data_IF_897162187860
#
_entry.id   IF_897162187860
#
_cell.length_a   1.000
_cell.length_b   1.000
_cell.length_c   1.000
_cell.angle_alpha   90.00
_cell.angle_beta   90.00
_cell.angle_gamma   90.00
#
_symmetry.space_group_name_H-M   'P 1'
#
loop_
_entity.id
_entity.type
_entity.pdbx_description
1 polymer ?
#
# COMPACT_ATOMS: atom_id res chain seq x y z
N UNK A 1 -26.50 12.58 -9.29
CA UNK A 1 -26.92 11.14 -8.86
C UNK A 1 -26.04 10.51 -8.51
N UNK A 2 -25.74 10.03 -7.02
CA UNK A 2 -25.09 9.18 -7.01
C UNK A 2 -24.46 7.70 -7.98
N UNK A 3 -24.02 7.32 -8.60
CA UNK A 3 -24.32 6.06 -9.19
C UNK A 3 -24.28 5.06 -8.35
N UNK A 4 -24.67 4.03 -8.02
CA UNK A 4 -25.10 2.85 -7.30
C UNK A 4 -23.59 2.20 -7.26
N UNK A 5 -23.00 1.85 -5.90
CA UNK A 5 -22.24 1.15 -5.28
C UNK A 5 -21.92 -0.12 -6.22
N UNK A 6 -20.80 0.16 -7.03
CA UNK A 6 -20.51 -1.59 -7.45
C UNK A 6 -19.99 -2.52 -6.44
N UNK A 7 -20.43 -3.76 -6.69
CA UNK A 7 -20.19 -4.78 -5.94
C UNK A 7 -19.78 -5.88 -6.49
N UNK A 8 -18.99 -7.27 -5.86
CA UNK A 8 -18.87 -8.40 -6.84
C UNK A 8 -20.21 -9.04 -7.56
N UNK A 9 -20.90 -8.78 -7.34
CA UNK A 9 -22.40 -9.44 -8.27
C UNK A 9 -22.59 -8.51 -9.08
N UNK A 10 -22.46 -7.29 -9.00
CA UNK A 10 -22.53 -6.56 -10.23
C UNK A 10 -21.44 -6.54 -11.47
N UNK A 11 -20.38 -7.26 -11.35
CA UNK A 11 -19.30 -7.68 -12.37
C UNK A 11 -19.81 -9.15 -13.12
N UNK A 12 -20.73 -10.09 -11.96
CA UNK A 12 -21.31 -11.24 -12.63
C UNK A 12 -22.53 -11.08 -13.61
N UNK A 13 -23.02 -9.66 -13.93
CA UNK A 13 -23.51 -9.01 -15.16
C UNK A 13 -23.40 -8.58 -15.75
N UNK A 14 -23.57 -7.85 -17.09
CA UNK A 14 -23.26 -6.95 -18.13
C UNK A 14 -23.49 -5.68 -17.31
N UNK A 15 -22.80 -4.47 -17.98
CA UNK A 15 -23.23 -3.22 -17.43
C UNK A 15 -24.63 -2.84 -18.26
N UNK A 16 -25.51 -2.54 -17.48
CA UNK A 16 -27.00 -2.31 -18.09
C UNK A 16 -27.40 -3.20 -17.55
N UNK A 17 -27.29 -4.39 -17.28
CA UNK A 17 -28.05 -5.94 -16.64
C UNK A 17 -28.81 -5.84 -15.66
N UNK A 18 -29.85 -5.67 -15.27
CA UNK A 18 -30.76 -4.99 -14.10
C UNK A 18 -30.57 -6.54 -13.52
N UNK A 19 -31.21 -7.74 -14.13
CA UNK A 19 -31.37 -8.95 -13.71
C UNK A 19 -30.81 -10.21 -14.27
N UNK A 20 -29.80 -11.12 -14.07
CA UNK A 20 -29.66 -12.37 -14.50
C UNK A 20 -30.55 -12.49 -15.94
N UNK A 21 -31.47 -12.28 -15.58
CA UNK A 21 -32.19 -13.05 -16.22
C UNK A 21 -32.71 -12.10 -18.06
N UNK A 22 -32.63 -10.73 -17.91
CA UNK A 22 -33.06 -9.75 -18.69
C UNK A 22 -31.63 -9.99 -19.82
N UNK A 23 -32.37 -9.88 -20.92
CA UNK A 23 -30.89 -9.33 -22.42
C UNK A 23 -30.22 -8.08 -21.94
N UNK A 24 -28.79 -8.29 -21.48
CA UNK A 24 -28.06 -7.17 -21.78
C UNK A 24 -27.88 -5.98 -22.96
N UNK A 25 -27.96 -4.76 -23.11
CA UNK A 25 -27.66 -3.70 -24.04
C UNK A 25 -26.55 -3.81 -23.96
N UNK A 26 -25.32 -4.49 -25.73
CA UNK A 26 -24.00 -4.36 -25.50
C UNK A 26 -24.26 -3.51 -26.29
N UNK A 27 -22.55 -3.23 -26.26
CA UNK A 27 -21.66 -2.70 -27.29
C UNK A 27 -21.91 -3.11 -28.44
N UNK A 28 -20.75 -2.62 -29.50
CA UNK A 28 -20.73 -3.71 -30.87
C UNK A 28 -19.33 -4.56 -30.41
N UNK A 29 -18.40 -4.03 -29.18
CA UNK A 29 -16.85 -4.56 -28.99
C UNK A 29 -17.88 -5.82 -28.24
N UNK A 30 -18.70 -5.28 -27.15
CA UNK A 30 -18.99 -6.34 -26.25
C UNK A 30 -19.52 -7.75 -27.07
N UNK A 31 -20.33 -7.34 -28.10
CA UNK A 31 -20.67 -8.58 -29.07
C UNK A 31 -19.36 -9.19 -29.53
N UNK A 32 -18.50 -8.56 -30.43
CA UNK A 32 -17.25 -9.29 -30.68
C UNK A 32 -16.74 -9.92 -30.01
N UNK A 33 -16.35 -9.52 -28.57
CA UNK A 33 -15.54 -10.25 -27.51
C UNK A 33 -17.09 -11.13 -27.02
N UNK A 34 -18.28 -11.49 -26.85
CA UNK A 34 -18.71 -12.45 -26.55
C UNK A 34 -18.58 -13.70 -27.64
N UNK A 35 -18.87 -13.28 -28.90
CA UNK A 35 -17.90 -14.15 -29.92
C UNK A 35 -16.80 -15.05 -29.97
N UNK A 36 -15.89 -13.95 -29.52
CA UNK A 36 -14.44 -14.29 -29.57
C UNK A 36 -13.98 -15.07 -28.49
N UNK A 37 -14.29 -15.09 -27.07
CA UNK A 37 -13.50 -15.08 -25.61
C UNK A 37 -14.89 -15.41 -24.83
N UNK A 38 -16.09 -15.52 -25.37
CA UNK A 38 -17.07 -15.82 -24.36
C UNK A 38 -17.59 -14.78 -23.34
N UNK A 39 -18.96 -15.15 -22.66
CA UNK A 39 -19.65 -14.47 -22.36
C UNK A 39 -18.79 -13.95 -20.88
N UNK A 40 -17.90 -14.75 -20.10
CA UNK A 40 -17.24 -14.48 -18.94
C UNK A 40 -16.32 -13.03 -19.30
N UNK A 41 -15.71 -13.07 -20.43
CA UNK A 41 -14.36 -12.56 -20.86
C UNK A 41 -15.52 -11.08 -21.30
N UNK A 42 -16.45 -11.14 -22.39
CA UNK A 42 -17.04 -10.27 -22.99
C UNK A 42 -17.51 -8.98 -21.65
N UNK A 43 -17.87 -9.75 -20.82
CA UNK A 43 -18.64 -8.83 -19.45
C UNK A 43 -17.47 -8.26 -18.68
N UNK A 44 -16.40 -8.89 -18.55
CA UNK A 44 -15.41 -7.70 -17.67
C UNK A 44 -14.15 -6.95 -18.62
N UNK A 45 -14.17 -7.29 -19.87
CA UNK A 45 -14.06 -6.74 -21.08
C UNK A 45 -15.15 -5.21 -20.94
N UNK A 46 -16.13 -5.39 -20.88
CA UNK A 46 -17.09 -4.03 -21.37
C UNK A 46 -17.20 -3.15 -19.69
N UNK A 47 -17.36 -3.68 -18.26
CA UNK A 47 -16.66 -3.11 -17.78
C UNK A 47 -15.70 -2.79 -17.18
N UNK A 48 -14.68 -3.16 -18.01
CA UNK A 48 -13.59 -1.82 -18.07
C UNK A 48 -13.89 -0.88 -18.93
N UNK A 49 -14.54 -0.75 -20.09
CA UNK A 49 -14.90 0.44 -21.47
C UNK A 49 -16.01 0.91 -20.28
N UNK A 50 -17.07 0.60 -20.14
CA UNK A 50 -17.68 1.62 -19.58
C UNK A 50 -17.79 2.41 -17.95
N UNK A 51 -17.02 1.26 -17.27
CA UNK A 51 -16.41 1.94 -15.71
C UNK A 51 -15.31 2.33 -15.42
N UNK A 52 -14.23 1.31 -16.09
CA UNK A 52 -12.87 1.43 -15.52
C UNK A 52 -12.08 2.84 -16.16
N UNK A 53 -12.27 2.69 -17.39
CA UNK A 53 -11.42 3.56 -18.44
C UNK A 53 -11.82 5.07 -18.46
N UNK A 54 -13.49 5.22 -18.08
CA UNK A 54 -14.26 6.74 -17.87
C UNK A 54 -13.64 6.81 -16.35
N UNK A 55 -13.32 6.56 -15.68
CA UNK A 55 -12.90 6.49 -14.32
C UNK A 55 -11.88 6.97 -14.56
N UNK A 56 -10.41 6.72 -14.99
CA UNK A 56 -9.65 6.84 -14.59
C UNK A 56 -8.85 8.32 -14.79
N UNK A 57 -9.22 9.12 -15.81
CA UNK A 57 -9.00 10.59 -16.07
C UNK A 57 -9.81 11.21 -15.13
N UNK A 58 -11.00 10.91 -14.50
CA UNK A 58 -11.67 11.88 -13.95
C UNK A 58 -10.49 11.57 -12.21
N UNK A 59 -10.46 10.31 -11.67
CA UNK A 59 -9.74 10.20 -11.13
C UNK A 59 -7.75 11.39 -11.08
N UNK A 60 -7.60 11.14 -12.35
CA UNK A 60 -6.23 11.74 -12.18
C UNK A 60 -6.75 13.49 -12.13
N UNK A 61 -7.83 13.65 -12.92
CA UNK A 61 -7.90 16.02 -12.68
C UNK A 61 -8.59 15.88 -11.23
N UNK A 62 -8.56 14.85 -10.28
CA UNK A 62 -8.73 15.02 -8.96
C UNK A 62 -7.26 15.41 -8.09
N UNK A 63 -6.65 14.55 -8.95
CA UNK A 63 -5.38 14.56 -7.80
C UNK A 63 -4.20 15.59 -8.53
N UNK A 64 -4.41 15.89 -9.77
CA UNK A 64 -3.72 17.54 -10.92
C UNK A 64 -3.69 18.29 -9.95
N UNK A 65 -5.48 18.35 -9.56
CA UNK A 65 -6.11 19.61 -8.88
C UNK A 65 -5.98 19.16 -7.61
N UNK A 66 -5.73 19.07 -6.85
CA UNK A 66 -6.26 18.53 -5.55
C UNK A 66 -6.92 19.71 -4.88
N UNK A 67 -7.21 19.40 -3.58
CA UNK A 67 -8.31 20.06 -2.93
C UNK A 67 -8.67 19.46 -1.80
N UNK A 68 -8.45 19.50 -0.25
CA UNK A 68 -8.52 18.41 0.78
C UNK A 68 -10.34 18.73 1.40
N UNK A 69 -11.03 20.12 0.75
CA UNK A 69 -11.66 20.01 0.97
C UNK A 69 -12.68 19.52 0.42
N UNK A 70 -12.66 18.35 -1.10
CA UNK A 70 -12.96 17.67 -1.52
C UNK A 70 -14.29 16.69 -1.60
N UNK A 71 -15.31 16.95 -1.29
CA UNK A 71 -16.14 15.86 -0.65
C UNK A 71 -15.96 14.48 -1.19
N UNK A 72 -15.29 14.22 -2.57
CA UNK A 72 -14.61 13.06 -3.28
C UNK A 72 -14.27 12.45 -2.95
N UNK A 73 -13.29 12.54 -1.20
CA UNK A 73 -12.68 11.71 -1.39
C UNK A 73 -13.40 10.03 -1.14
N UNK A 74 -14.70 10.07 -0.70
CA UNK A 74 -15.51 9.05 -0.33
C UNK A 74 -15.35 8.75 -1.71
N UNK A 75 -15.94 9.06 -3.08
CA UNK A 75 -15.69 8.58 -4.18
C UNK A 75 -14.53 7.45 -5.08
N UNK A 76 -13.09 8.49 -4.13
CA UNK A 76 -11.93 7.07 -4.24
C UNK A 76 -12.00 6.06 -3.43
N UNK A 77 -12.60 5.94 -2.24
CA UNK A 77 -12.15 5.31 -1.48
C UNK A 77 -13.57 4.00 -2.16
N UNK A 78 -14.64 4.23 -2.43
CA UNK A 78 -15.66 3.26 -2.94
C UNK A 78 -15.07 2.97 -4.16
N UNK A 79 -14.78 4.08 -5.05
CA UNK A 79 -13.76 3.16 -6.20
C UNK A 79 -13.17 1.91 -5.89
N UNK A 80 -11.85 2.58 -5.30
CA UNK A 80 -11.11 1.83 -4.22
C UNK A 80 -11.26 0.24 -4.39
N UNK A 81 -12.68 0.21 -3.48
CA UNK A 81 -13.39 -0.96 -2.95
C UNK A 81 -13.81 -1.86 -4.36
N UNK A 82 -14.51 -1.28 -5.56
CA UNK A 82 -14.83 -1.64 -6.31
C UNK A 82 -13.97 -2.37 -7.32
N UNK A 83 -12.72 -1.66 -7.22
CA UNK A 83 -11.72 -2.04 -8.37
C UNK A 83 -11.34 -3.26 -7.26
N UNK A 84 -10.84 -3.31 -6.21
CA UNK A 84 -10.59 -4.55 -5.52
C UNK A 84 -11.75 -5.73 -5.63
N UNK A 85 -12.17 -5.61 -5.64
CA UNK A 85 -13.57 -6.43 -5.97
C UNK A 85 -13.61 -6.97 -7.58
N UNK A 86 -13.37 -5.87 -8.29
CA UNK A 86 -13.15 -6.07 -9.83
C UNK A 86 -11.97 -6.76 -9.90
N UNK A 87 -10.70 -6.48 -9.35
CA UNK A 87 -9.68 -7.71 -9.10
C UNK A 87 -9.87 -8.99 -9.08
N UNK A 88 -10.61 -8.80 -7.50
CA UNK A 88 -10.90 -10.53 -7.36
C UNK A 88 -11.48 -11.25 -8.10
N UNK A 89 -12.42 -10.30 -9.42
CA UNK A 89 -13.25 -11.60 -9.68
C UNK A 89 -12.65 -12.05 -11.37
N UNK A 90 -11.31 -10.82 -11.71
CA UNK A 90 -10.66 -11.37 -13.03
C UNK A 90 -9.43 -12.65 -12.06
N UNK A 91 -9.00 -12.77 -11.05
CA UNK A 91 -8.25 -13.73 -11.13
C UNK A 91 -8.53 -14.85 -10.25
N UNK A 92 -10.11 -14.38 -9.68
CA UNK A 92 -10.43 -16.09 -9.50
C UNK A 92 -11.15 -16.74 -10.52
N UNK A 93 -11.27 -16.21 -11.95
CA UNK A 93 -11.89 -16.99 -12.99
C UNK A 93 -10.60 -17.20 -14.22
N UNK A 94 -10.64 -18.38 -14.49
CA UNK A 94 -9.85 -18.98 -15.76
C UNK A 94 -10.16 -18.53 -17.17
N UNK A 95 -9.24 -17.50 -17.45
CA UNK A 95 -10.11 -16.56 -18.86
C UNK A 95 -8.84 -16.63 -19.83
N UNK A 96 -8.94 -16.52 -21.28
CA UNK A 96 -8.18 -16.40 -22.13
C UNK A 96 -6.48 -15.84 -21.58
N UNK A 97 -6.04 -15.99 -21.90
CA UNK A 97 -4.23 -15.09 -21.69
C UNK A 97 -3.95 -13.82 -21.71
N UNK A 98 -4.51 -13.64 -23.06
CA UNK A 98 -4.64 -12.24 -24.10
C UNK A 98 -5.67 -11.31 -23.05
N UNK A 99 -6.57 -11.89 -22.70
CA UNK A 99 -8.03 -11.02 -21.84
C UNK A 99 -7.64 -11.04 -20.74
N UNK A 100 -6.64 -11.72 -19.78
CA UNK A 100 -6.38 -11.67 -18.67
C UNK A 100 -5.46 -10.47 -18.80
N UNK A 101 -3.89 -10.48 -19.21
CA UNK A 101 -2.92 -9.48 -19.57
C UNK A 101 -3.82 -8.04 -19.65
N UNK A 102 -4.80 -8.31 -20.47
CA UNK A 102 -5.61 -6.53 -20.91
C UNK A 102 -6.47 -5.93 -19.84
N UNK A 103 -7.43 -7.00 -19.00
CA UNK A 103 -7.38 -6.77 -18.17
C UNK A 103 -6.73 -6.11 -17.20
N UNK A 104 -5.80 -7.18 -16.67
CA UNK A 104 -4.52 -6.96 -15.39
C UNK A 104 -3.53 -5.75 -15.77
N UNK A 105 -3.50 -4.89 -16.77
CA UNK A 105 -2.47 -3.98 -17.45
C UNK A 105 -3.67 -2.60 -17.35
N UNK A 106 -5.05 -2.70 -17.37
CA UNK A 106 -6.47 -1.35 -16.88
C UNK A 106 -6.34 -1.61 -15.77
N UNK A 107 -6.49 -2.73 -14.54
CA UNK A 107 -6.34 -2.41 -13.59
C UNK A 107 -5.24 -2.14 -12.73
N UNK A 108 -3.82 -2.30 -13.08
CA UNK A 108 -2.14 -1.78 -12.65
C UNK A 108 -2.81 -0.11 -13.32
N UNK A 109 -3.22 -0.12 -14.19
CA UNK A 109 -3.13 1.69 -14.65
C UNK A 109 -3.98 2.59 -13.83
N UNK A 110 -5.54 1.95 -13.39
CA UNK A 110 -6.44 2.47 -12.46
C UNK A 110 -5.81 2.68 -11.08
N UNK A 111 -4.72 1.53 -10.56
CA UNK A 111 -4.14 1.62 -9.29
C UNK A 111 -3.44 2.77 -9.19
N UNK A 112 -2.34 2.64 -10.37
CA UNK A 112 -1.34 4.06 -10.19
C UNK A 112 -2.04 5.05 -10.25
N UNK A 113 -3.20 5.52 -10.84
CA UNK A 113 -4.29 7.06 -10.22
C UNK A 113 -4.70 7.31 -8.92
N UNK A 114 -5.07 6.08 -8.82
CA UNK A 114 -5.80 5.95 -7.01
C UNK A 114 -4.67 6.27 -6.51
N UNK A 115 -3.28 5.31 -6.26
CA UNK A 115 -2.45 5.79 -5.52
C UNK A 115 -1.55 7.54 -5.81
N UNK A 116 -1.75 7.83 -7.25
CA UNK A 116 -1.21 9.44 -7.30
C UNK A 116 -2.45 10.33 -5.65
N UNK A 117 -3.70 9.62 -6.52
CA UNK A 117 -4.67 10.63 -5.59
C UNK A 117 -4.45 10.56 -4.29
N UNK A 118 -3.55 9.40 -3.80
CA UNK A 118 -3.48 9.29 -2.00
C UNK A 118 -1.99 10.24 -1.45
N UNK A 119 -1.27 9.51 -2.60
CA UNK A 119 -0.03 10.82 -2.35
C UNK A 119 -0.11 11.95 -2.52
N UNK A 120 -1.07 12.57 -3.35
CA UNK A 120 -1.20 14.15 -3.52
C UNK A 120 -2.10 14.68 -1.77
N UNK A 121 -2.95 13.37 -1.56
CA UNK A 121 -3.61 13.88 -0.15
C UNK A 121 -2.97 14.00 0.56
N UNK A 122 -1.69 13.05 0.99
CA UNK A 122 -0.84 13.61 2.26
C UNK A 122 0.26 14.00 1.97
N UNK A 123 0.31 14.73 0.97
CA UNK A 123 1.44 15.80 0.48
C UNK A 123 0.67 16.79 1.08
N UNK A 124 -0.51 16.85 0.84
CA UNK A 124 -1.48 17.78 1.78
C UNK A 124 -1.77 18.03 3.16
N UNK A 125 -2.10 16.98 3.70
CA UNK A 125 -1.52 16.92 5.22
C UNK A 125 -0.71 16.85 5.63
N UNK A 126 0.40 16.92 4.86
CA UNK A 126 1.71 17.27 5.57
C UNK A 126 2.57 18.35 5.32
N UNK A 127 1.18 19.59 5.24
CA UNK A 127 2.10 21.09 5.08
C UNK A 127 3.09 21.13 6.47
N UNK A 128 3.68 19.81 7.37
CA UNK A 128 4.46 19.62 8.22
C UNK A 128 5.51 19.60 8.17
N UNK A 129 6.26 21.07 8.30
CA UNK A 129 7.49 20.86 7.86
C UNK A 129 8.39 19.46 8.92
N UNK A 130 9.84 18.86 8.64
CA UNK A 130 10.50 17.82 8.89
C UNK A 130 11.23 18.53 10.42
N UNK A 131 10.20 18.33 11.22
CA UNK A 131 10.81 18.48 12.81
C UNK A 131 12.34 17.04 12.66
N UNK A 132 13.29 17.77 12.91
CA UNK A 132 14.25 17.24 13.13
C UNK A 132 14.56 16.40 14.60
N UNK A 133 14.66 14.86 14.96
CA UNK A 133 14.39 14.40 16.10
C UNK A 133 15.98 14.47 16.74
N UNK A 134 15.73 15.02 18.00
CA UNK A 134 16.81 15.04 18.81
C UNK A 134 17.17 13.47 19.62
N UNK A 135 17.98 12.82 19.06
CA UNK A 135 18.24 11.05 19.56
C UNK A 135 19.39 11.15 20.86
N UNK A 136 19.89 12.74 21.11
CA UNK A 136 20.36 13.06 22.14
C UNK A 136 19.71 13.33 23.32
N UNK A 137 18.45 13.08 23.05
CA UNK A 137 16.81 13.76 24.61
C UNK A 137 17.42 12.04 25.32
N UNK A 138 17.73 12.06 26.35
CA UNK A 138 17.35 10.80 27.38
C UNK A 138 16.37 10.20 27.16
N UNK A 139 15.27 11.02 27.73
CA UNK A 139 13.63 10.33 27.47
C UNK A 139 12.77 10.05 26.16
N UNK A 140 13.72 10.11 24.96
CA UNK A 140 13.07 9.75 23.65
C UNK A 140 13.98 8.38 23.60
N UNK A 141 15.29 8.28 24.00
CA UNK A 141 16.33 7.05 24.01
C UNK A 141 15.66 5.87 24.87
N UNK A 142 14.84 6.77 26.19
CA UNK A 142 14.62 5.39 27.07
C UNK A 142 13.17 4.64 25.92
N UNK A 143 12.11 5.63 25.91
CA UNK A 143 10.92 5.13 24.74
C UNK A 143 10.98 4.79 23.69
N UNK A 144 11.97 4.98 23.30
CA UNK A 144 12.43 3.76 22.06
C UNK A 144 12.72 2.85 22.35
N UNK A 145 13.66 2.51 23.38
CA UNK A 145 14.31 1.49 24.09
C UNK A 145 13.41 0.22 24.59
N UNK A 146 12.62 1.03 25.31
CA UNK A 146 11.36 0.31 26.19
C UNK A 146 10.36 0.36 24.86
N UNK A 147 10.36 0.81 23.82
CA UNK A 147 9.25 -0.07 23.14
C UNK A 147 9.86 -1.56 22.21
N UNK A 148 11.13 -1.12 21.40
CA UNK A 148 11.75 -2.24 21.23
C UNK A 148 11.54 -3.65 22.48
N UNK A 149 11.95 -3.63 23.72
CA UNK A 149 11.66 -4.52 24.43
C UNK A 149 10.14 -5.05 24.69
N UNK A 150 9.10 -4.48 24.59
CA UNK A 150 7.50 -4.37 24.53
C UNK A 150 7.62 -5.24 23.20
N UNK A 151 7.94 -5.21 22.06
CA UNK A 151 7.91 -5.60 20.57
C UNK A 151 8.67 -6.86 20.62
N UNK A 152 9.30 -7.38 21.43
CA UNK A 152 10.35 -8.84 21.70
C UNK A 152 11.30 -8.36 21.02
N UNK A 153 11.68 -7.63 20.02
CA UNK A 153 12.94 -7.10 19.32
C UNK A 153 14.25 -6.46 19.59
N UNK A 154 15.28 -7.26 19.45
CA UNK A 154 16.58 -6.74 20.34
C UNK A 154 17.01 -5.39 19.23
N UNK A 155 16.82 -4.60 20.26
CA UNK A 155 17.58 -2.96 20.11
C UNK A 155 19.10 -3.01 19.01
N UNK A 156 20.05 -4.17 20.04
CA UNK A 156 21.26 -3.97 19.73
C UNK A 156 21.51 -4.82 18.26
N UNK A 157 20.82 -5.76 18.79
CA UNK A 157 20.94 -6.55 17.06
C UNK A 157 20.09 -6.00 15.37
N UNK A 158 18.98 -5.31 16.30
CA UNK A 158 18.79 -4.55 14.95
C UNK A 158 19.79 -3.33 14.53
N UNK A 159 20.47 -2.43 15.61
CA UNK A 159 21.46 -2.05 15.16
C UNK A 159 22.24 -1.95 14.60
N UNK A 160 22.85 -3.57 14.84
CA UNK A 160 23.46 -4.02 14.01
C UNK A 160 23.46 -4.59 12.64
N UNK A 161 22.24 -4.69 12.37
CA UNK A 161 22.21 -5.35 11.03
C UNK A 161 22.07 -3.81 10.01
N UNK A 162 22.27 -2.82 10.35
CA UNK A 162 22.51 -1.37 10.05
C UNK A 162 23.59 -1.05 10.15
N UNK A 163 24.59 -1.79 10.20
CA UNK A 163 26.08 -1.39 10.35
C UNK A 163 26.56 -1.98 8.40
N UNK A 164 27.41 -1.27 8.51
CA UNK A 164 27.39 -1.14 7.07
C UNK A 164 28.04 -2.57 6.01
N UNK A 165 28.70 -3.49 6.66
CA UNK A 165 28.92 -4.61 5.92
C UNK A 165 27.67 -5.83 5.91
N UNK A 166 26.47 -5.59 7.09
CA UNK A 166 25.45 -6.25 6.92
C UNK A 166 24.43 -5.67 6.60
N UNK A 167 24.38 -4.69 6.49
CA UNK A 167 23.35 -4.07 5.98
C UNK A 167 23.33 -4.38 4.43
N UNK A 168 24.90 -3.76 3.71
CA UNK A 168 25.23 -4.57 2.17
C UNK A 168 24.94 -6.09 1.98
N UNK A 169 25.16 -6.78 2.75
CA UNK A 169 24.52 -7.62 2.79
C UNK A 169 23.07 -8.82 3.13
N UNK A 170 22.29 -7.63 3.76
CA UNK A 170 20.93 -7.75 3.64
C UNK A 170 20.19 -7.31 2.40
N UNK A 171 20.82 -6.40 1.81
CA UNK A 171 19.85 -5.66 0.87
C UNK A 171 20.52 -6.60 -0.61
N UNK A 172 21.79 -7.09 -0.80
CA UNK A 172 21.88 -8.21 -1.75
C UNK A 172 21.10 -9.41 -1.37
N UNK A 173 20.58 -10.14 -0.43
CA UNK A 173 19.51 -10.82 0.22
C UNK A 173 17.94 -10.44 -0.23
N UNK A 174 17.92 -9.17 -0.21
CA UNK A 174 16.31 -8.60 -0.17
C UNK A 174 16.46 -8.59 -2.12
N UNK A 175 17.32 -9.04 -3.07
CA UNK A 175 17.29 -8.27 -4.30
C UNK A 175 17.43 -6.96 -4.42
N UNK A 176 17.70 -5.88 -4.23
CA UNK A 176 18.17 -4.78 -4.50
C UNK A 176 18.91 -4.37 -5.24
N UNK A 177 19.33 -4.23 -6.54
CA UNK A 177 20.34 -3.83 -7.32
C UNK A 177 21.03 -2.59 -6.67
N UNK A 178 22.44 -3.12 -7.14
CA UNK A 178 23.70 -2.41 -6.58
C UNK A 178 23.87 -1.15 -7.67
N UNK A 179 24.33 -0.14 -6.90
CA UNK A 179 24.66 1.29 -7.81
C UNK A 179 23.40 2.44 -8.27
N UNK A 180 22.07 2.51 -7.56
CA UNK A 180 20.90 3.31 -7.92
C UNK A 180 20.73 4.10 -6.69
N UNK A 181 21.11 3.72 -5.49
CA UNK A 181 20.82 4.78 -3.85
C UNK A 181 21.97 4.41 -3.38
N UNK A 182 22.11 5.54 -2.67
CA UNK A 182 23.02 5.73 -1.58
C UNK A 182 23.18 4.45 0.01
N UNK A 183 23.90 3.32 -0.44
CA UNK A 183 24.13 2.06 0.49
C UNK A 183 24.27 2.55 1.90
N UNK A 184 23.97 3.38 2.70
CA UNK A 184 23.85 4.30 3.64
C UNK A 184 22.78 3.51 4.56
N UNK A 185 22.97 2.18 5.51
CA UNK A 185 22.58 1.68 6.42
C UNK A 185 22.45 2.86 7.88
N UNK A 186 23.41 4.07 7.85
CA UNK A 186 22.94 4.54 8.97
C UNK A 186 21.98 5.64 8.59
N UNK A 187 21.69 6.21 7.20
CA UNK A 187 20.25 6.92 6.81
C UNK A 187 18.99 5.95 7.37
N UNK A 188 19.19 4.51 7.01
CA UNK A 188 18.02 3.91 6.73
C UNK A 188 17.60 3.64 8.31
N UNK A 189 18.97 3.62 9.38
CA UNK A 189 18.74 3.52 10.43
C UNK A 189 17.98 5.16 11.44
N UNK A 190 18.42 6.00 11.11
CA UNK A 190 18.08 6.98 11.00
C UNK A 190 16.26 7.68 10.55
N UNK A 191 16.14 7.20 9.51
CA UNK A 191 14.43 7.15 9.08
C UNK A 191 13.58 6.25 10.41
N UNK A 192 14.52 4.72 10.36
CA UNK A 192 13.91 4.15 11.18
C UNK A 192 13.42 4.56 12.80
N UNK A 193 14.30 4.84 13.41
CA UNK A 193 14.36 5.89 14.71
C UNK A 193 13.97 6.96 14.39
N UNK A 194 13.52 7.80 13.19
CA UNK A 194 12.82 9.32 13.12
C UNK A 194 11.03 8.39 13.15
N UNK A 195 10.68 7.71 12.63
CA UNK A 195 9.41 7.02 11.93
C UNK A 195 8.74 6.42 13.68
N UNK A 196 9.74 5.99 14.40
CA UNK A 196 9.21 5.04 15.66
C UNK A 196 9.33 6.30 16.87
N UNK A 197 9.92 7.46 16.97
CA UNK A 197 9.85 8.59 17.85
C UNK A 197 8.33 9.41 17.53
N UNK A 198 8.47 9.24 15.99
CA UNK A 198 7.04 9.86 15.72
C UNK A 198 5.87 9.62 15.90
N UNK A 199 5.73 8.14 15.85
CA UNK A 199 4.71 7.26 15.92
C UNK A 199 4.31 7.15 17.94
N UNK A 200 5.70 6.70 18.50
CA UNK A 200 5.98 7.00 19.96
C UNK A 200 5.15 8.17 20.36
N UNK A 201 5.50 9.24 19.75
CA UNK A 201 5.38 10.96 19.94
C UNK A 201 3.58 10.97 19.93
N UNK A 202 2.92 10.59 18.83
CA UNK A 202 1.61 10.69 18.56
C UNK A 202 0.11 9.94 19.28
N UNK A 203 1.05 8.90 20.46
CA UNK A 203 0.08 8.33 21.24
C UNK A 203 -0.59 9.34 22.51
N UNK A 204 -0.63 10.63 22.55
CA UNK A 204 -1.56 11.17 23.15
C UNK A 204 -2.06 12.42 22.85
N UNK A 205 -1.61 13.26 21.33
CA UNK A 205 -2.73 14.13 20.52
C UNK A 205 -1.45 14.23 19.41
N UNK A 206 -2.89 14.48 18.38
CA UNK A 206 -2.83 14.87 16.93
C UNK A 206 -3.06 14.23 15.88
N UNK A 207 -4.05 14.45 15.30
CA UNK A 207 -4.09 14.58 13.63
C UNK A 207 -2.86 14.40 12.94
N UNK A 208 -2.53 13.25 13.30
CA UNK A 208 -1.68 12.52 12.02
C UNK A 208 -2.47 12.24 10.92
N UNK A 209 -1.82 12.31 9.57
CA UNK A 209 -2.14 11.98 8.55
C UNK A 209 -2.83 10.30 8.59
N UNK A 210 -1.82 9.14 8.80
CA UNK A 210 -2.22 7.60 9.66
C UNK A 210 -3.52 7.71 10.20
N UNK A 211 -3.52 8.51 11.65
CA UNK A 211 -4.64 8.35 12.31
C UNK A 211 -5.58 9.22 11.63
N UNK A 212 -6.35 10.28 11.31
CA UNK A 212 -7.43 10.85 10.51
C UNK A 212 -7.63 10.37 9.09
N UNK A 213 -6.30 9.47 8.63
CA UNK A 213 -7.19 8.57 7.51
C UNK A 213 -7.73 6.88 7.84
N UNK A 214 -7.13 6.56 8.65
CA UNK A 214 -7.93 5.25 9.48
C UNK A 214 -9.37 5.95 9.93
N UNK A 215 -9.35 7.20 10.38
CA UNK A 215 -11.18 7.67 10.76
C UNK A 215 -11.91 7.85 9.35
N UNK A 216 -11.04 7.96 8.04
CA UNK A 216 -12.15 8.11 6.59
C UNK A 216 -12.75 6.25 7.23
N UNK A 217 -14.02 6.67 7.02
CA UNK A 217 -15.21 5.56 6.84
C UNK A 217 -14.68 4.65 5.38
N UNK A 218 -14.22 3.68 5.60
CA UNK A 218 -13.60 2.70 4.52
C UNK A 218 -12.36 2.79 3.91
N UNK A 219 -11.69 3.56 4.92
CA UNK A 219 -9.96 3.93 4.51
C UNK A 219 -9.04 2.69 4.33
N UNK A 220 -9.31 1.64 4.92
CA UNK A 220 -8.81 0.41 5.01
C UNK A 220 -8.44 -0.29 3.83
N UNK A 221 -9.77 0.56 2.83
CA UNK A 221 -9.53 -0.17 1.57
C UNK A 221 -8.80 0.12 0.65
N UNK A 222 -7.87 0.91 0.50
CA UNK A 222 -6.39 1.57 -0.51
C UNK A 222 -5.63 0.09 0.15
N UNK A 223 -5.42 -0.27 1.28
CA UNK A 223 -4.25 -1.09 1.71
C UNK A 223 -4.62 -2.61 1.65
N UNK A 224 -5.98 -3.01 1.32
CA UNK A 224 -6.19 -4.04 0.58
C UNK A 224 -6.34 -4.13 -0.82
N UNK A 225 -6.84 -2.79 -1.14
CA UNK A 225 -6.46 -2.89 -2.88
C UNK A 225 -5.52 -3.36 -3.32
N UNK A 226 -4.40 -2.65 -2.40
CA UNK A 226 -2.92 -2.27 -2.59
C UNK A 226 -2.26 -3.74 -2.61
N UNK A 227 -2.62 -4.72 -1.37
CA UNK A 227 -2.37 -5.75 -1.09
C UNK A 227 -2.89 -6.93 -2.36
N UNK A 228 -4.24 -6.84 -2.52
CA UNK A 228 -4.67 -7.68 -3.29
C UNK A 228 -3.65 -7.80 -4.55
N UNK A 229 -3.51 -6.50 -5.21
CA UNK A 229 -2.73 -5.83 -6.40
C UNK A 229 -1.47 -6.60 -6.29
N UNK A 230 -1.03 -6.84 -5.43
CA UNK A 230 0.68 -7.18 -4.95
C UNK A 230 0.85 -8.63 -4.67
N UNK A 231 -0.15 -8.71 -4.02
CA UNK A 231 -0.64 -10.48 -3.67
C UNK A 231 -1.00 -11.34 -4.87
N UNK A 232 -1.63 -10.71 -6.07
CA UNK A 232 -2.55 -11.74 -7.05
C UNK A 232 -1.62 -11.07 -8.40
N UNK A 233 -1.17 -10.54 -8.55
CA UNK A 233 -0.68 -10.25 -10.16
C UNK A 233 1.00 -10.65 -9.70
N UNK A 234 1.61 -10.78 -8.85
CA UNK A 234 2.98 -11.14 -8.78
C UNK A 234 3.25 -12.67 -8.26
N UNK A 235 3.73 -13.37 -8.57
CA UNK A 235 4.31 -14.79 -8.23
C UNK A 235 5.54 -14.61 -6.74
N UNK A 236 5.22 -15.24 -5.84
CA UNK A 236 5.38 -15.58 -4.18
C UNK A 236 7.07 -14.92 -4.59
N UNK A 237 8.01 -15.13 -5.84
CA UNK A 237 9.72 -15.04 -5.99
C UNK A 237 9.76 -13.39 -6.35
N UNK A 238 8.53 -12.61 -7.15
CA UNK A 238 8.71 -11.39 -7.39
C UNK A 238 8.06 -10.18 -6.33
N UNK A 239 7.33 -10.04 -5.06
CA UNK A 239 6.93 -9.73 -4.31
C UNK A 239 7.43 -8.39 -3.83
N UNK A 240 9.29 -8.53 -3.72
CA UNK A 240 10.05 -7.47 -2.81
C UNK A 240 10.50 -6.65 -4.18
N UNK A 241 10.28 -6.91 -5.23
CA UNK A 241 10.54 -6.18 -6.40
C UNK A 241 9.69 -5.01 -7.51
N UNK A 242 8.18 -5.11 -7.24
CA UNK A 242 7.37 -4.02 -7.74
C UNK A 242 6.33 -3.39 -7.13
N UNK A 243 7.03 -3.21 -5.99
CA UNK A 243 6.15 -2.42 -4.78
C UNK A 243 5.82 -1.01 -5.03
N UNK A 244 7.09 -0.61 -6.13
CA UNK A 244 7.35 0.63 -7.64
C UNK A 244 5.94 1.13 -7.31
N UNK A 245 4.80 0.13 -7.82
CA UNK A 245 3.19 0.80 -8.13
C UNK A 245 2.47 1.65 -6.86
N UNK A 246 2.98 1.04 -5.54
CA UNK A 246 2.24 1.86 -4.82
C UNK A 246 3.41 3.15 -3.93
N UNK A 247 3.17 4.21 -4.43
CA UNK A 247 4.02 5.64 -4.51
C UNK A 247 3.35 6.21 -3.08
N UNK A 248 2.33 6.02 -2.56
CA UNK A 248 2.22 6.68 -1.25
C UNK A 248 2.93 5.73 -0.62
N UNK A 249 3.84 6.46 0.44
CA UNK A 249 4.11 5.64 1.16
C UNK A 249 3.33 5.55 2.75
N UNK A 250 2.48 6.05 2.85
CA UNK A 250 1.23 5.62 4.48
C UNK A 250 1.11 4.27 3.39
N UNK A 251 0.40 4.21 2.49
CA UNK A 251 -0.16 2.98 2.03
C UNK A 251 0.87 1.63 2.09
N UNK A 252 2.31 2.46 1.20
CA UNK A 252 3.24 1.07 1.25
C UNK A 252 3.44 0.40 2.82
N UNK A 253 3.51 1.68 3.73
CA UNK A 253 4.11 0.84 5.24
C UNK A 253 2.69 0.39 5.27
N UNK A 254 1.52 0.67 5.40
CA UNK A 254 0.43 -0.35 5.70
C UNK A 254 0.32 -1.75 5.03
N UNK A 255 0.77 -1.39 4.01
CA UNK A 255 0.67 -2.68 3.01
C UNK A 255 1.88 -3.81 3.56
N UNK A 256 3.27 -3.35 3.71
CA UNK A 256 4.46 -4.02 4.22
C UNK A 256 3.82 -4.33 5.70
N UNK A 257 3.48 -3.08 6.62
CA UNK A 257 2.70 -3.88 8.40
C UNK A 257 1.56 -5.23 7.63
N UNK A 258 0.64 -5.39 7.11
CA UNK A 258 -0.26 -6.24 7.45
C UNK A 258 0.44 -7.25 7.12
N UNK A 259 0.92 -7.61 5.84
CA UNK A 259 1.82 -9.10 5.66
C UNK A 259 2.89 -9.24 6.66
N UNK A 260 3.60 -8.14 7.15
CA UNK A 260 4.44 -8.88 8.26
C UNK A 260 3.66 -9.83 9.51
N UNK A 261 3.15 -9.18 9.70
CA UNK A 261 2.38 -9.67 10.95
C UNK A 261 1.38 -10.71 10.99
N UNK A 262 1.25 -11.58 9.95
CA UNK A 262 1.29 -12.81 9.99
C UNK A 262 2.18 -13.98 9.71
N UNK A 263 3.37 -13.18 9.09
CA UNK A 263 4.99 -14.13 9.66
C UNK A 263 4.98 -13.92 10.90
N UNK A 264 4.85 -12.80 11.42
CA UNK A 264 6.17 -12.63 13.18
C UNK A 264 4.91 -13.73 14.09
N UNK A 265 3.90 -13.06 14.15
CA UNK A 265 3.05 -13.62 15.50
C UNK A 265 2.79 -15.12 15.38
N UNK A 266 3.40 -15.80 14.70
CA UNK A 266 3.93 -17.19 14.59
C UNK A 266 4.67 -17.74 15.87
N UNK A 267 4.41 -18.79 16.20
CA UNK A 267 4.88 -18.41 18.21
C UNK A 267 5.74 -19.16 18.13
N UNK A 268 6.42 -19.81 16.91
CA UNK A 268 7.81 -20.76 16.63
C UNK A 268 8.96 -19.82 16.59
N UNK A 269 8.79 -18.75 16.00
CA UNK A 269 9.98 -17.78 15.84
C UNK A 269 10.82 -17.47 17.01
N UNK A 270 12.46 -17.62 16.82
CA UNK A 270 13.14 -17.08 18.20
C UNK A 270 13.12 -15.26 17.97
N UNK A 271 13.50 -14.83 19.09
CA UNK A 271 14.13 -13.40 18.86
C UNK A 271 14.75 -12.93 18.03
N UNK A 272 15.88 -13.68 17.39
CA UNK A 272 16.27 -13.47 16.55
C UNK A 272 16.20 -13.30 15.08
N UNK A 273 14.85 -14.27 14.94
CA UNK A 273 14.13 -14.24 13.95
C UNK A 273 13.36 -13.15 13.46
N UNK A 274 12.59 -12.98 14.95
CA UNK A 274 11.87 -11.65 14.91
C UNK A 274 12.30 -10.58 14.21
N UNK A 275 13.69 -10.15 14.84
CA UNK A 275 14.58 -9.11 14.63
C UNK A 275 14.86 -8.91 13.22
N UNK A 276 15.13 -10.13 12.69
CA UNK A 276 15.44 -10.35 11.19
C UNK A 276 14.58 -9.54 10.91
N UNK A 277 13.03 -10.48 10.83
CA UNK A 277 11.92 -10.29 9.85
C UNK A 277 11.99 -8.83 9.86
N UNK A 278 11.64 -8.11 11.05
CA UNK A 278 11.09 -6.83 11.35
C UNK A 278 12.11 -5.81 10.65
N UNK A 279 13.34 -6.16 11.22
CA UNK A 279 14.62 -5.62 10.30
C UNK A 279 14.31 -5.54 8.46
N UNK A 280 14.06 -6.34 7.85
CA UNK A 280 13.66 -6.36 5.95
C UNK A 280 12.46 -5.97 5.83
N UNK A 281 11.59 -5.81 6.71
CA UNK A 281 10.62 -5.78 6.31
C UNK A 281 10.85 -3.90 6.26
N UNK A 282 10.91 -3.40 7.49
CA UNK A 282 11.53 -1.83 7.30
C UNK A 282 12.42 -1.42 6.08
N UNK A 283 13.30 -2.31 5.91
CA UNK A 283 14.48 -2.17 4.82
C UNK A 283 13.59 -1.75 3.65
N UNK A 284 12.30 -3.20 3.22
CA UNK A 284 11.64 -3.00 2.53
C UNK A 284 10.81 -1.54 2.09
N UNK A 285 9.97 -1.71 3.04
CA UNK A 285 9.53 -0.08 3.10
C UNK A 285 10.05 1.20 2.40
N UNK A 286 11.31 1.45 3.36
CA UNK A 286 12.28 2.56 3.17
C UNK A 286 12.16 2.92 1.77
N UNK A 287 13.13 1.55 0.72
CA UNK A 287 13.15 1.41 0.01
C UNK A 287 12.88 1.94 -1.13
N UNK A 288 11.65 1.52 -1.43
CA UNK A 288 10.42 1.90 -2.37
C UNK A 288 9.78 3.39 -1.88
N UNK A 289 9.71 3.50 -0.49
CA UNK A 289 9.57 4.82 -0.24
C UNK A 289 10.57 5.96 -1.06
N UNK A 290 11.39 5.42 -0.62
CA UNK A 290 12.78 6.57 -1.27
C UNK A 290 12.80 6.52 -2.43
N UNK A 291 12.83 5.04 -3.19
CA UNK A 291 12.44 5.14 -4.77
C UNK A 291 11.34 5.57 -5.73
N UNK A 292 10.48 6.52 -5.16
CA UNK A 292 9.46 6.97 -5.73
C UNK A 292 9.82 7.98 -6.89
N UNK A 293 9.55 7.69 -8.21
CA UNK A 293 9.92 8.40 -9.16
C UNK A 293 8.89 9.96 -8.62
N UNK A 294 9.90 11.36 -9.18
CA UNK A 294 8.86 12.41 -9.07
C UNK A 294 10.03 13.38 -8.08
N UNK A 295 10.55 12.50 -6.90
CA UNK A 295 11.26 13.62 -5.60
C UNK A 295 12.57 13.84 -5.74
N UNK A 296 12.86 15.10 -6.27
CA UNK A 296 14.23 15.27 -6.97
C UNK A 296 15.13 15.68 -5.07
N UNK A 297 14.43 16.21 -4.12
CA UNK A 297 15.28 16.11 -2.95
C UNK A 297 15.90 15.11 -1.78
N UNK A 298 16.53 15.13 -1.30
CA UNK A 298 17.09 13.46 -0.75
C UNK A 298 16.32 13.85 0.98
N UNK A 299 15.92 15.05 1.44
CA UNK A 299 14.82 15.17 2.47
C UNK A 299 13.89 14.90 2.41
N UNK A 300 13.62 15.23 1.26
CA UNK A 300 11.66 14.47 0.89
C UNK A 300 11.27 13.21 0.72
N UNK A 301 12.52 12.72 0.22
CA UNK A 301 12.69 11.11 0.47
C UNK A 301 13.06 10.33 1.75
N UNK A 302 13.57 10.84 2.33
CA UNK A 302 13.77 10.48 3.79
C UNK A 302 12.57 10.71 4.27
N UNK A 303 11.87 11.91 4.58
CA UNK A 303 10.44 11.98 4.67
C UNK A 303 9.52 10.98 4.22
N UNK A 304 9.21 10.20 3.16
CA UNK A 304 8.37 9.02 2.52
C UNK A 304 8.59 8.17 3.54
N UNK A 305 10.17 7.88 3.73
CA UNK A 305 10.60 6.50 4.43
C UNK A 305 10.32 6.52 5.97
N UNK A 306 10.09 7.80 6.61
CA UNK A 306 9.70 8.41 7.66
C UNK A 306 8.56 7.69 7.56
N UNK A 307 7.60 8.41 7.19
CA UNK A 307 5.67 8.09 6.96
C UNK A 307 5.51 6.93 6.75
N UNK A 308 6.38 6.10 5.86
CA UNK A 308 5.84 4.51 5.69
C UNK A 308 6.28 3.78 7.02
N UNK A 309 7.33 4.04 7.58
CA UNK A 309 8.01 3.50 9.20
C UNK A 309 7.09 4.16 9.72
N UNK A 310 6.71 5.11 9.96
CA UNK A 310 5.36 5.56 10.75
C UNK A 310 4.24 4.38 10.74
N UNK A 311 3.65 4.32 9.70
CA UNK A 311 2.70 3.78 9.03
C UNK A 311 2.52 2.19 9.30
N UNK A 312 3.81 1.88 8.97
CA UNK A 312 4.36 0.11 9.18
C UNK A 312 3.76 -0.24 10.99
N UNK A 313 4.36 1.22 11.76
CA UNK A 313 4.11 0.50 12.92
C UNK A 313 3.05 0.88 13.48
N UNK A 314 2.09 1.84 13.32
CA UNK A 314 0.54 1.90 13.48
C UNK A 314 -0.24 0.96 13.00
N UNK A 315 0.43 0.14 12.10
CA UNK A 315 -0.30 -1.46 11.63
C UNK A 315 0.20 -2.70 12.39
N UNK A 316 1.62 -2.32 12.51
CA UNK A 316 2.07 -3.68 14.24
C UNK A 316 1.11 -3.61 15.47
N UNK A 317 0.90 -1.88 15.29
CA UNK A 317 0.85 -1.88 16.94
C UNK A 317 -1.24 -2.18 17.25
N UNK A 318 -1.71 -1.78 15.98
CA UNK A 318 -3.38 -1.88 15.90
C UNK A 318 -4.00 -3.52 16.08
N UNK A 319 -2.92 -4.28 15.53
CA UNK A 319 -3.46 -5.36 15.33
C UNK A 319 -3.22 -5.97 16.80
N UNK A 320 -4.46 -7.13 16.93
CA UNK A 320 -4.53 -7.24 18.40
C UNK A 320 -3.69 -8.29 18.91
N UNK A 321 -3.45 -7.77 19.94
CA UNK A 321 -2.40 -8.30 20.69
C UNK A 321 -3.21 -9.59 21.18
N UNK A 322 -2.69 -11.25 20.49
CA UNK A 322 -3.28 -11.94 20.39
C UNK A 322 -2.94 -12.75 21.45
N UNK A 323 -4.22 -12.70 22.09
CA UNK A 323 -3.48 -13.08 23.87
C UNK A 323 -4.35 -12.84 24.36
N UNK A 324 -5.81 -12.11 24.37
CA UNK A 324 -7.17 -11.92 24.49
C UNK A 324 -8.15 -12.05 23.93
N UNK A 325 -8.66 -13.28 24.02
CA UNK A 325 -9.99 -13.56 23.79
C UNK A 325 -10.48 -13.76 22.49
N UNK A 326 -10.19 -14.80 21.38
CA UNK A 326 -11.56 -15.15 20.89
C UNK A 326 -11.63 -16.76 21.36
#
# INVERSE_FOLDING_TARGET
>A
MAAATLTRDSFHMFPNQETPSSSPVLSAEAHADLQRYGEKSARLLEWSRVWLEPAMPRIRALWENFNAADPRLHEIVAFSNELSDFKWIIDSRCMPEAVQKQLDERAESAVREVNAYWNAYYDYMEECEPRAIDLSDPSVVSAVKAWFKQMRICFDSMLAMFGASAFVEMQRRLGFAEGWFDLDGERYWRIILTGLVRYLQNGEKSEWPSTAAQTIDGGSVRYQLSIDFVTLVMPPERYRIDLDCVMDPVTLGGVVGSETYEAYYDKKLSEQERTQIFAQNLTIAIYHAIRCDGVEDSRSRDMMGVQAVSTFLDFWSLLPKAGKNV
#
